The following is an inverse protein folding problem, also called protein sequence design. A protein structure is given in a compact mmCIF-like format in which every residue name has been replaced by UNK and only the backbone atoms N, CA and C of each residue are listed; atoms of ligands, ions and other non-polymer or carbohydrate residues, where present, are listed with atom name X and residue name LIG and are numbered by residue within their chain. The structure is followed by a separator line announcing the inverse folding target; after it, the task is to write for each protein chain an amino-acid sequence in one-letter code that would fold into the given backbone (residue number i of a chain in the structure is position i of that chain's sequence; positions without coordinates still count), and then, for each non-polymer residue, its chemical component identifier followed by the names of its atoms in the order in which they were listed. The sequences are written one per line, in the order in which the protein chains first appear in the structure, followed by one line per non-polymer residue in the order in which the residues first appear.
data_IF_294840754923
#
_entry.id   IF_294840754923
#
_cell.length_a   1.000
_cell.length_b   1.000
_cell.length_c   1.000
_cell.angle_alpha   90.00
_cell.angle_beta   90.00
_cell.angle_gamma   90.00
#
_symmetry.space_group_name_H-M   'P 1'
#
loop_
_entity.id
_entity.type
_entity.pdbx_description
1 polymer ?
#
# COMPACT_ATOMS: atom_id res chain seq x y z
N UNK A 1 -10.31 -3.33 4.88
CA UNK A 1 -11.19 -4.24 4.09
C UNK A 1 -13.15 -3.34 4.66
N UNK A 2 -13.33 -2.40 3.62
CA UNK A 2 -14.19 -2.21 3.63
C UNK A 2 -15.39 -3.11 3.05
N UNK A 3 -16.25 -3.45 3.97
CA UNK A 3 -17.15 -4.52 4.25
C UNK A 3 -18.49 -3.40 4.02
N UNK A 4 -19.11 -3.43 2.54
CA UNK A 4 -20.11 -2.88 2.31
C UNK A 4 -21.30 -4.05 2.80
N UNK A 5 -22.35 -4.17 2.93
CA UNK A 5 -23.41 -4.80 3.17
C UNK A 5 -24.83 -4.07 3.15
N UNK A 6 -25.86 -5.05 2.68
CA UNK A 6 -27.20 -4.37 2.83
C UNK A 6 -27.54 -3.92 3.74
N UNK A 7 -27.74 -2.99 4.82
CA UNK A 7 -28.11 -2.87 6.20
C UNK A 7 -29.62 -2.11 5.34
N UNK A 8 -30.60 -3.12 6.18
CA UNK A 8 -32.00 -2.47 6.63
C UNK A 8 -32.30 -1.60 7.56
N UNK A 9 -32.70 -0.79 8.17
CA UNK A 9 -33.37 0.08 9.31
C UNK A 9 -33.66 -1.12 10.08
N UNK A 10 -34.39 -1.98 10.26
CA UNK A 10 -34.42 -2.85 10.90
C UNK A 10 -33.35 -3.46 11.55
N UNK A 11 -31.89 -4.28 11.09
CA UNK A 11 -30.94 -4.69 11.31
C UNK A 11 -30.31 -3.41 11.75
N UNK A 12 -29.68 -2.15 11.18
CA UNK A 12 -29.47 -0.93 12.05
C UNK A 12 -29.56 -0.85 13.44
N UNK A 13 -31.28 -0.59 13.72
CA UNK A 13 -31.86 -0.68 14.73
C UNK A 13 -30.93 -1.85 15.97
N UNK A 14 -31.19 -3.08 15.30
CA UNK A 14 -30.78 -4.21 15.97
C UNK A 14 -29.40 -3.81 16.83
N UNK A 15 -28.29 -2.90 15.54
CA UNK A 15 -26.85 -3.09 15.87
C UNK A 15 -26.98 -1.79 16.83
N UNK A 16 -27.38 -1.17 16.49
CA UNK A 16 -27.57 -0.18 17.03
C UNK A 16 -28.09 -0.26 19.04
N UNK A 17 -28.76 -0.99 18.98
CA UNK A 17 -29.44 -1.44 20.23
C UNK A 17 -28.32 -2.52 21.30
N UNK A 18 -27.54 -3.36 20.31
CA UNK A 18 -25.92 -4.04 20.33
C UNK A 18 -25.04 -3.05 21.02
N UNK A 19 -25.16 -1.84 20.47
CA UNK A 19 -23.70 -1.27 21.16
C UNK A 19 -23.76 -0.47 22.29
N UNK A 20 -25.52 -0.74 22.63
CA UNK A 20 -25.62 0.78 23.68
C UNK A 20 -25.16 -0.56 25.01
N UNK A 21 -25.26 -2.01 24.78
CA UNK A 21 -25.11 -2.72 26.32
C UNK A 21 -23.74 -2.62 26.09
N UNK A 22 -22.98 -2.06 25.46
CA UNK A 22 -21.27 -1.84 26.00
C UNK A 22 -20.33 -2.86 25.61
N UNK A 23 -21.10 -4.11 25.30
CA UNK A 23 -20.12 -5.50 24.71
C UNK A 23 -19.37 -5.27 23.58
N UNK A 24 -19.67 -4.25 22.92
CA UNK A 24 -19.15 -4.04 21.27
C UNK A 24 -18.84 -2.77 21.28
N UNK A 25 -17.17 -2.68 20.81
CA UNK A 25 -16.83 -0.98 20.89
C UNK A 25 -17.24 -0.07 19.82
N UNK A 26 -17.58 -0.78 18.20
CA UNK A 26 -18.29 -0.59 17.09
C UNK A 26 -19.33 -1.67 16.51
N UNK A 27 -19.69 -1.10 15.15
CA UNK A 27 -20.61 -1.62 14.61
C UNK A 27 -19.37 -2.94 13.47
N UNK A 28 -17.98 -2.83 13.53
CA UNK A 28 -17.10 -3.78 13.03
C UNK A 28 -16.84 -4.94 13.91
N UNK A 29 -16.49 -4.43 14.97
CA UNK A 29 -16.51 -5.68 15.79
C UNK A 29 -17.74 -6.40 16.34
N UNK A 30 -18.73 -5.84 16.72
CA UNK A 30 -20.21 -6.55 16.57
C UNK A 30 -20.56 -7.16 15.02
N UNK A 31 -20.63 -7.08 14.09
CA UNK A 31 -19.96 -8.09 12.65
C UNK A 31 -19.27 -9.27 12.83
N UNK A 32 -17.76 -8.74 13.18
CA UNK A 32 -17.15 -9.94 13.34
C UNK A 32 -17.12 -10.81 14.43
N UNK A 33 -17.81 -10.36 15.79
CA UNK A 33 -18.46 -11.13 16.75
C UNK A 33 -19.41 -12.27 16.29
N UNK A 34 -19.99 -11.43 15.16
CA UNK A 34 -21.39 -12.33 14.87
C UNK A 34 -20.99 -13.70 13.63
N UNK A 35 -19.83 -13.21 12.85
CA UNK A 35 -19.33 -13.97 12.08
C UNK A 35 -19.19 -15.03 12.42
N UNK A 36 -18.16 -14.73 13.33
CA UNK A 36 -17.50 -15.82 14.27
C UNK A 36 -18.50 -16.92 14.95
N UNK A 37 -19.72 -16.52 15.64
CA UNK A 37 -20.11 -17.34 16.74
C UNK A 37 -21.06 -18.00 15.10
N UNK A 38 -21.45 -17.34 14.10
CA UNK A 38 -22.35 -18.37 13.39
C UNK A 38 -21.37 -19.23 12.82
N UNK A 39 -19.83 -19.19 12.72
CA UNK A 39 -18.88 -20.35 11.94
C UNK A 39 -18.83 -21.16 13.23
N UNK A 40 -18.55 -21.26 14.21
CA UNK A 40 -18.78 -21.68 15.63
C UNK A 40 -20.02 -22.56 15.21
N UNK A 41 -21.15 -22.35 15.32
CA UNK A 41 -22.33 -22.73 14.78
C UNK A 41 -22.13 -23.77 14.12
N UNK A 42 -21.88 -23.43 12.77
CA UNK A 42 -22.16 -24.14 11.70
C UNK A 42 -21.12 -25.24 11.90
N UNK A 43 -20.03 -25.32 12.25
CA UNK A 43 -18.94 -26.07 12.91
C UNK A 43 -19.62 -27.51 13.93
N UNK A 44 -20.13 -26.96 15.13
CA UNK A 44 -20.96 -27.71 15.85
C UNK A 44 -21.85 -28.62 15.10
N UNK A 45 -22.52 -27.72 14.57
CA UNK A 45 -24.18 -28.03 13.48
C UNK A 45 -23.85 -29.26 12.30
N UNK A 46 -22.50 -28.96 11.89
CA UNK A 46 -22.05 -29.95 11.13
C UNK A 46 -21.75 -31.56 11.37
N UNK A 47 -20.88 -31.27 12.97
CA UNK A 47 -20.37 -32.01 13.63
C UNK A 47 -21.22 -33.11 14.65
N UNK A 48 -22.45 -32.03 15.10
CA UNK A 48 -23.03 -32.92 16.68
C UNK A 48 -24.46 -32.92 15.93
N UNK A 49 -24.73 -32.36 14.23
CA UNK A 49 -26.26 -32.02 14.47
C UNK A 49 -27.05 -30.93 15.29
N UNK A 50 -28.18 -30.58 15.64
CA UNK A 50 -29.06 -29.80 16.03
C UNK A 50 -28.00 -29.24 17.60
N UNK A 51 -28.31 -27.97 17.83
CA UNK A 51 -27.24 -27.37 18.32
C UNK A 51 -28.44 -26.85 19.39
N UNK A 52 -28.64 -27.24 20.58
CA UNK A 52 -29.27 -26.67 21.56
C UNK A 52 -29.03 -25.60 22.33
N UNK A 53 -29.14 -24.32 22.03
CA UNK A 53 -28.87 -23.69 22.85
C UNK A 53 -29.93 -23.57 24.11
N UNK A 54 -29.19 -23.93 25.57
CA UNK A 54 -30.00 -24.07 27.02
C UNK A 54 -29.46 -23.13 27.43
N UNK A 55 -30.47 -21.79 27.92
CA UNK A 55 -30.04 -20.95 28.04
C UNK A 55 -29.54 -20.88 29.86
N UNK A 56 -28.61 -19.92 30.41
CA UNK A 56 -27.75 -19.44 31.39
C UNK A 56 -28.43 -20.09 32.94
N UNK A 57 -29.59 -20.71 32.52
CA UNK A 57 -30.53 -20.65 34.44
C UNK A 57 -30.33 -22.35 34.38
N UNK A 58 -29.51 -23.27 33.85
CA UNK A 58 -29.21 -24.97 34.24
C UNK A 58 -28.00 -24.95 34.20
N UNK A 59 -27.06 -24.23 34.82
CA UNK A 59 -25.63 -25.12 34.61
C UNK A 59 -25.66 -25.54 36.36
N UNK A 60 -25.53 -26.58 36.88
CA UNK A 60 -25.32 -27.23 37.67
C UNK A 60 -23.38 -27.35 38.12
N UNK A 61 -22.93 -27.19 38.96
CA UNK A 61 -21.25 -27.19 38.97
C UNK A 61 -20.88 -28.87 39.20
N UNK A 62 -20.23 -29.50 38.38
CA UNK A 62 -19.93 -31.25 38.41
C UNK A 62 -18.85 -30.45 39.41
N UNK A 63 -19.26 -31.34 40.68
CA UNK A 63 -17.64 -31.34 41.69
C UNK A 63 -16.88 -32.42 41.16
N UNK A 64 -15.67 -32.59 40.90
CA UNK A 64 -14.94 -33.38 41.19
C UNK A 64 -13.59 -32.91 40.32
N UNK A 65 -12.58 -32.05 41.06
CA UNK A 65 -11.39 -32.34 41.39
C UNK A 65 -10.88 -31.19 42.07
N UNK A 66 -10.40 -31.28 43.56
CA UNK A 66 -9.60 -30.61 44.26
C UNK A 66 -7.81 -31.48 43.60
N UNK A 67 -6.87 -30.75 43.71
CA UNK A 67 -6.45 -29.97 44.63
C UNK A 67 -5.17 -29.50 43.76
N UNK A 68 -4.92 -28.39 43.95
CA UNK A 68 -3.67 -28.18 45.17
C UNK A 68 -3.69 -26.21 44.88
N UNK A 69 -4.25 -26.00 46.17
CA UNK A 69 -3.69 -24.52 46.88
C UNK A 69 -2.99 -24.65 47.88
N UNK A 70 -1.65 -23.78 47.71
CA UNK A 70 -0.52 -23.12 48.60
C UNK A 70 -0.90 -22.15 48.68
N UNK A 71 -1.74 -21.57 49.63
CA UNK A 71 -1.43 -19.91 49.98
C UNK A 71 -0.22 -19.68 50.36
N UNK A 72 0.05 -18.18 51.03
CA UNK A 72 -0.74 -16.91 51.02
C UNK A 72 0.41 -15.89 50.73
N UNK A 73 0.43 -14.38 51.17
CA UNK A 73 -0.61 -13.18 51.14
C UNK A 73 0.29 -11.96 50.74
N UNK A 74 -0.74 -10.63 50.48
CA UNK A 74 -0.24 -9.80 50.26
C UNK A 74 0.42 -9.38 51.57
N UNK A 75 1.67 -8.23 51.36
CA UNK A 75 1.83 -6.61 51.91
C UNK A 75 3.01 -6.03 51.97
N UNK A 76 2.82 -4.89 50.45
CA UNK A 76 3.70 -3.77 50.63
C UNK A 76 4.88 -3.55 51.48
N UNK A 77 5.69 -2.51 50.04
CA UNK A 77 6.82 -1.92 50.43
C UNK A 77 7.89 -1.87 51.13
N UNK A 78 8.72 -1.18 49.81
CA UNK A 78 10.83 -0.66 50.38
C UNK A 78 11.32 -1.77 50.03
N UNK A 79 12.56 -2.12 49.54
CA UNK A 79 13.12 -0.77 48.71
C UNK A 79 14.39 -0.97 48.16
N UNK A 80 15.21 -0.25 47.05
CA UNK A 80 16.30 -0.32 46.97
C UNK A 80 17.22 -1.80 46.83
N UNK A 81 17.33 -1.80 45.35
CA UNK A 81 19.02 -2.95 45.19
C UNK A 81 19.11 -3.01 43.58
N UNK A 82 19.94 -2.40 43.03
CA UNK A 82 20.61 -2.04 41.79
C UNK A 82 20.82 -3.31 40.97
N UNK A 83 21.05 -3.45 39.57
CA UNK A 83 20.77 -4.49 38.79
C UNK A 83 22.61 -4.66 39.05
N UNK A 84 22.84 -6.05 39.00
CA UNK A 84 23.96 -6.70 38.62
C UNK A 84 24.07 -6.44 36.95
N UNK A 85 25.21 -6.54 36.54
CA UNK A 85 25.21 -6.50 34.91
C UNK A 85 25.33 -7.88 34.37
N UNK A 86 24.88 -8.33 34.03
CA UNK A 86 24.66 -9.21 32.68
C UNK A 86 25.30 -9.66 31.76
N UNK A 87 26.63 -9.95 31.71
CA UNK A 87 27.66 -10.09 30.94
C UNK A 87 26.74 -10.33 29.46
N UNK A 88 26.18 -9.72 28.36
CA UNK A 88 25.85 -9.90 27.34
C UNK A 88 27.17 -10.64 26.49
N UNK A 89 26.75 -11.93 26.40
CA UNK A 89 27.68 -12.92 25.00
C UNK A 89 26.92 -12.40 23.96
N UNK A 90 27.48 -11.39 23.20
CA UNK A 90 26.96 -10.67 22.27
C UNK A 90 27.83 -11.37 20.90
N UNK A 91 27.51 -12.91 20.63
CA UNK A 91 28.00 -13.44 19.26
C UNK A 91 26.90 -12.85 18.62
N UNK A 92 27.32 -11.94 17.89
CA UNK A 92 27.43 -11.67 16.80
C UNK A 92 27.63 -12.48 15.86
N UNK A 93 26.26 -13.37 14.98
CA UNK A 93 25.63 -13.37 14.04
C UNK A 93 25.36 -12.57 13.08
N UNK A 94 26.41 -12.11 12.14
CA UNK A 94 26.00 -11.33 10.96
C UNK A 94 24.81 -11.77 10.50
N UNK A 95 23.89 -11.19 10.73
CA UNK A 95 22.43 -11.33 9.67
C UNK A 95 22.56 -10.95 8.77
N UNK A 96 23.17 -11.88 7.90
CA UNK A 96 23.05 -12.16 6.11
C UNK A 96 22.03 -11.62 6.18
N UNK A 97 21.62 -10.19 5.18
CA UNK A 97 20.59 -10.11 4.69
C UNK A 97 20.16 -10.80 3.02
N UNK A 98 18.99 -11.06 2.98
CA UNK A 98 18.28 -12.10 1.69
C UNK A 98 18.87 -11.11 0.61
N UNK A 99 19.41 -11.56 -0.92
CA UNK A 99 18.78 -10.92 -1.69
C UNK A 99 17.83 -10.33 -2.96
N UNK A 100 17.61 -9.42 -3.36
CA UNK A 100 16.30 -9.44 -3.75
C UNK A 100 15.98 -10.07 -4.72
N UNK A 101 14.74 -10.44 -4.94
CA UNK A 101 14.67 -12.13 -5.67
C UNK A 101 15.00 -11.71 -7.34
N UNK A 102 15.75 -12.00 -8.30
CA UNK A 102 16.38 -11.95 -9.40
C UNK A 102 15.77 -11.08 -10.26
N UNK A 103 14.14 -11.36 -10.35
CA UNK A 103 13.27 -10.36 -11.52
C UNK A 103 13.16 -9.41 -11.02
N UNK A 104 13.62 -8.66 -10.05
CA UNK A 104 13.49 -7.16 -9.73
C UNK A 104 14.89 -6.82 -10.32
N UNK A 105 16.09 -7.61 -10.18
CA UNK A 105 17.50 -6.73 -10.11
C UNK A 105 17.86 -6.56 -11.83
N UNK A 106 18.75 -5.78 -11.73
CA UNK A 106 19.52 -5.18 -13.02
C UNK A 106 19.83 -6.59 -13.91
N UNK A 107 20.35 -7.65 -13.54
CA UNK A 107 20.94 -8.92 -13.44
C UNK A 107 19.89 -9.72 -14.50
N UNK A 108 18.91 -9.47 -14.03
CA UNK A 108 17.35 -10.24 -14.82
C UNK A 108 17.11 -9.74 -15.87
N UNK A 109 17.59 -8.48 -16.63
CA UNK A 109 16.79 -7.48 -17.34
C UNK A 109 17.58 -7.83 -18.95
N UNK A 110 17.26 -8.26 -19.70
CA UNK A 110 17.63 -8.24 -21.61
C UNK A 110 19.02 -7.52 -21.60
N UNK A 111 19.89 -7.99 -22.48
CA UNK A 111 20.75 -6.41 -22.48
C UNK A 111 20.47 -5.37 -23.60
N UNK A 112 19.75 -6.41 -24.35
CA UNK A 112 18.65 -5.58 -25.72
C UNK A 112 17.51 -5.17 -25.36
N UNK A 113 16.79 -3.98 -25.51
CA UNK A 113 15.20 -3.53 -25.50
C UNK A 113 14.43 -4.94 -25.99
N UNK A 114 13.42 -5.15 -25.28
CA UNK A 114 12.16 -6.41 -25.91
C UNK A 114 11.73 -5.25 -26.59
N UNK A 115 10.60 -5.90 -27.33
CA UNK A 115 9.60 -5.11 -27.98
C UNK A 115 8.79 -4.25 -27.77
N UNK A 116 8.72 -3.09 -27.62
CA UNK A 116 8.30 -1.65 -26.66
C UNK A 116 6.97 -1.46 -27.22
N UNK A 117 5.90 -1.19 -26.29
CA UNK A 117 4.56 -0.79 -26.36
C UNK A 117 4.66 0.80 -26.85
N UNK A 118 3.24 1.63 -27.56
CA UNK A 118 3.71 2.62 -28.37
C UNK A 118 3.08 3.11 -26.68
N UNK A 119 3.56 4.28 -26.45
CA UNK A 119 3.67 5.40 -25.39
C UNK A 119 1.88 5.65 -24.91
N UNK A 120 1.16 5.13 -24.77
CA UNK A 120 -0.68 5.53 -23.70
C UNK A 120 -0.84 7.26 -24.24
N UNK A 121 -1.39 7.50 -25.07
CA UNK A 121 -2.33 8.99 -25.29
C UNK A 121 -2.82 9.41 -24.15
N UNK A 122 -2.87 10.26 -23.43
CA UNK A 122 -3.26 11.08 -22.52
C UNK A 122 -4.94 11.81 -23.04
N UNK A 123 -5.64 11.82 -22.49
CA UNK A 123 -6.77 12.77 -22.53
C UNK A 123 -6.99 14.05 -21.70
N UNK A 124 -5.63 14.91 -21.32
CA UNK A 124 -5.24 15.99 -21.16
C UNK A 124 -4.04 16.20 -21.79
N UNK A 125 -3.99 17.55 -21.97
CA UNK A 125 -2.41 17.88 -22.40
C UNK A 125 -2.02 18.79 -21.03
N UNK A 126 -0.71 18.75 -20.97
CA UNK A 126 0.03 19.21 -20.03
C UNK A 126 -0.49 20.88 -19.42
N UNK A 127 -0.12 20.95 -18.55
CA UNK A 127 -0.94 22.28 -17.85
C UNK A 127 -2.79 22.42 -17.60
N UNK A 128 -3.00 21.36 -17.97
CA UNK A 128 -4.72 21.46 -18.38
C UNK A 128 -5.08 21.20 -16.13
N UNK A 129 -6.55 21.93 -15.88
CA UNK A 129 -6.91 21.92 -14.62
C UNK A 129 -7.28 19.88 -14.91
N UNK A 130 -7.13 19.57 -13.79
CA UNK A 130 -7.59 17.98 -13.64
C UNK A 130 -8.77 17.56 -12.57
N UNK A 131 -9.76 17.23 -12.34
CA UNK A 131 -10.03 17.19 -11.20
C UNK A 131 -10.00 15.93 -10.45
N UNK A 132 -10.31 15.96 -9.43
CA UNK A 132 -9.56 15.07 -7.76
C UNK A 132 -10.04 13.56 -8.58
N UNK A 133 -10.73 13.41 -9.43
CA UNK A 133 -11.48 11.82 -9.66
C UNK A 133 -10.94 11.28 -10.53
N UNK A 134 -9.68 12.53 -11.25
CA UNK A 134 -9.33 11.63 -12.44
C UNK A 134 -7.60 11.79 -12.07
N UNK A 135 -7.42 12.05 -10.98
CA UNK A 135 -5.94 11.82 -10.40
C UNK A 135 -5.67 10.58 -10.45
N UNK A 136 -4.24 10.14 -10.49
CA UNK A 136 -3.97 9.16 -9.95
C UNK A 136 -4.77 8.31 -9.05
N UNK A 137 -4.75 6.92 -8.85
CA UNK A 137 -5.80 5.91 -8.12
C UNK A 137 -5.49 6.46 -6.17
N UNK A 138 -5.86 6.67 -5.33
CA UNK A 138 -5.05 6.89 -4.03
C UNK A 138 -4.89 5.59 -3.49
N UNK A 139 -5.39 4.36 -3.92
CA UNK A 139 -4.42 3.79 -3.38
C UNK A 139 -3.55 3.05 -3.50
N UNK A 140 -2.44 3.80 -4.91
CA UNK A 140 -1.56 3.49 -5.94
C UNK A 140 -0.69 4.73 -4.66
N UNK A 141 -0.43 4.58 -3.25
CA UNK A 141 0.51 5.01 -2.07
C UNK A 141 2.12 5.25 -1.88
N UNK A 142 2.48 4.47 -3.57
CA UNK A 142 4.30 4.31 -3.32
C UNK A 142 4.28 4.26 -4.38
N UNK A 143 5.50 4.74 -4.59
CA UNK A 143 6.60 4.51 -6.25
C UNK A 143 7.37 3.68 -6.33
N UNK A 144 7.93 2.97 -5.17
CA UNK A 144 8.38 1.90 -5.37
C UNK A 144 8.15 0.66 -6.16
N UNK A 145 7.22 0.18 -5.97
CA UNK A 145 6.67 -0.93 -6.93
C UNK A 145 6.43 -0.22 -8.18
N UNK A 146 6.60 0.81 -8.71
CA UNK A 146 6.49 1.12 -10.15
C UNK A 146 8.05 0.11 -10.65
N UNK A 147 8.77 0.89 -10.00
CA UNK A 147 10.31 0.11 -10.31
C UNK A 147 10.36 -1.33 -10.23
N UNK A 148 10.25 -1.98 -9.56
CA UNK A 148 9.90 -3.51 -9.21
C UNK A 148 9.24 -3.71 -10.29
N UNK A 149 7.61 -3.72 -10.39
CA UNK A 149 7.12 -4.22 -11.66
C UNK A 149 7.52 -3.88 -13.43
N UNK A 150 8.25 -2.77 -13.48
CA UNK A 150 9.13 -2.11 -15.08
C UNK A 150 9.93 -3.57 -14.81
N UNK A 151 10.86 -3.37 -13.69
CA UNK A 151 11.99 -4.50 -14.27
C UNK A 151 11.39 -6.09 -13.96
N UNK A 152 10.67 -6.49 -13.73
CA UNK A 152 9.71 -7.81 -13.81
C UNK A 152 9.07 -7.85 -14.71
N UNK A 153 8.00 -6.86 -15.28
CA UNK A 153 7.47 -6.96 -16.55
C UNK A 153 8.54 -7.14 -17.41
N UNK A 154 10.01 -6.78 -17.67
CA UNK A 154 11.09 -6.82 -18.59
C UNK A 154 11.65 -7.95 -18.74
N UNK A 155 11.59 -8.45 -17.62
CA UNK A 155 12.47 -9.96 -17.07
C UNK A 155 11.27 -10.91 -17.57
N UNK A 156 10.20 -10.81 -17.35
CA UNK A 156 9.62 -11.52 -18.44
C UNK A 156 9.07 -11.71 -20.10
N UNK A 157 9.55 -10.01 -20.36
CA UNK A 157 9.72 -9.81 -21.94
C UNK A 157 10.87 -10.81 -22.57
N UNK A 158 11.70 -11.04 -21.68
CA UNK A 158 12.84 -11.77 -22.09
C UNK A 158 12.18 -13.22 -22.62
N UNK A 159 11.51 -13.94 -21.85
CA UNK A 159 10.90 -15.26 -22.58
C UNK A 159 9.57 -14.94 -23.22
N UNK A 160 8.94 -13.79 -23.11
CA UNK A 160 7.96 -13.90 -23.89
C UNK A 160 8.06 -12.19 -24.53
N UNK A 161 8.97 -12.50 -25.49
CA UNK A 161 9.02 -11.16 -26.40
C UNK A 161 8.21 -10.66 -27.26
N UNK A 162 7.37 -11.35 -27.82
CA UNK A 162 5.24 -10.88 -28.39
C UNK A 162 5.12 -10.22 -27.57
N UNK A 163 4.98 -9.92 -26.03
CA UNK A 163 4.43 -9.21 -24.73
C UNK A 163 3.81 -10.50 -24.15
N UNK A 164 3.03 -10.00 -22.33
CA UNK A 164 2.95 -10.81 -22.04
C UNK A 164 1.34 -10.75 -21.29
N UNK A 165 0.61 -12.02 -21.13
CA UNK A 165 -0.49 -12.00 -20.84
C UNK A 165 -0.62 -11.52 -19.37
N UNK A 166 -1.79 -10.59 -19.20
CA UNK A 166 -1.74 -9.79 -18.18
C UNK A 166 -1.95 -10.85 -16.61
N UNK A 167 -2.81 -11.53 -17.29
CA UNK A 167 -3.49 -12.29 -15.77
C UNK A 167 -2.01 -13.43 -15.63
N UNK A 168 -1.15 -13.75 -16.50
CA UNK A 168 0.22 -14.60 -15.90
C UNK A 168 1.31 -13.16 -15.72
N UNK A 169 1.23 -12.21 -15.51
CA UNK A 169 1.89 -11.00 -15.49
C UNK A 169 1.70 -10.59 -14.17
N UNK A 170 0.27 -10.44 -13.99
CA UNK A 170 -0.44 -10.17 -12.66
C UNK A 170 0.56 -11.35 -11.67
N UNK A 171 -0.11 -12.67 -11.40
CA UNK A 171 0.16 -14.00 -10.76
C UNK A 171 1.38 -13.52 -10.82
N UNK A 172 2.47 -13.92 -12.01
CA UNK A 172 4.10 -14.12 -11.60
C UNK A 172 4.58 -12.75 -10.93
N UNK A 173 4.38 -11.49 -10.67
CA UNK A 173 4.83 -10.69 -10.44
C UNK A 173 4.61 -10.37 -9.05
N UNK A 174 3.44 -10.78 -9.11
CA UNK A 174 2.84 -10.62 -7.62
C UNK A 174 2.94 -11.88 -6.73
N UNK A 175 3.31 -13.20 -7.12
CA UNK A 175 4.49 -14.35 -6.45
C UNK A 175 5.84 -13.83 -6.08
N UNK A 176 6.37 -12.76 -6.66
CA UNK A 176 8.24 -12.75 -6.58
C UNK A 176 7.65 -11.43 -5.42
N UNK A 177 6.50 -10.64 -5.70
CA UNK A 177 6.62 -9.23 -5.19
C UNK A 177 6.15 -9.51 -3.37
N UNK A 178 5.59 -11.01 -2.59
CA UNK A 178 5.64 -11.90 -1.58
C UNK A 178 6.94 -12.12 -1.10
N UNK A 179 8.18 -12.55 -2.10
CA UNK A 179 9.28 -12.53 -1.22
C UNK A 179 10.30 -11.07 -1.52
N UNK A 180 9.95 -10.38 -2.74
CA UNK A 180 10.76 -9.04 -2.27
C UNK A 180 10.25 -8.22 -0.68
N UNK A 181 8.82 -8.32 -0.70
CA UNK A 181 8.21 -7.90 0.50
C UNK A 181 9.10 -8.52 1.98
N UNK A 182 9.72 -9.75 1.97
CA UNK A 182 10.33 -9.98 3.31
C UNK A 182 11.65 -9.69 3.13
N UNK A 183 12.16 -9.40 1.76
CA UNK A 183 13.84 -8.60 1.74
C UNK A 183 13.72 -6.94 2.35
N UNK A 184 12.38 -6.51 1.80
CA UNK A 184 12.46 -5.13 2.09
C UNK A 184 12.31 -4.92 3.61
N UNK A 185 11.26 -5.53 4.15
CA UNK A 185 11.19 -5.89 5.57
C UNK A 185 12.41 -6.15 6.06
N UNK A 186 13.27 -6.86 5.84
CA UNK A 186 15.11 -7.10 6.74
C UNK A 186 15.67 -5.65 6.23
N UNK A 187 15.71 -5.26 5.53
CA UNK A 187 15.86 -3.38 5.01
C UNK A 187 15.51 -2.44 5.87
N UNK A 188 14.14 -2.65 5.68
CA UNK A 188 13.42 -2.15 7.28
C UNK A 188 14.02 -1.66 8.42
N UNK A 189 14.11 -3.52 8.93
CA UNK A 189 14.55 -3.50 10.36
C UNK A 189 15.77 -3.22 10.69
N UNK A 190 16.67 -3.52 9.78
CA UNK A 190 18.40 -2.87 9.55
C UNK A 190 18.59 -1.36 9.53
N UNK A 191 17.75 -0.99 9.28
CA UNK A 191 17.37 0.88 9.35
C UNK A 191 17.36 1.49 9.68
N UNK A 192 15.90 0.48 10.08
CA UNK A 192 15.29 1.43 11.52
C UNK A 192 14.22 1.84 11.39
N UNK A 193 13.73 2.03 10.01
CA UNK A 193 12.71 2.69 8.86
C UNK A 193 11.17 2.81 9.75
N UNK A 194 11.13 3.49 9.46
CA UNK A 194 9.60 4.17 10.45
C UNK A 194 8.06 3.76 9.27
N UNK A 195 6.93 3.29 10.39
CA UNK A 195 5.94 3.15 9.29
C UNK A 195 5.81 4.24 7.72
N UNK A 196 6.09 5.51 7.74
CA UNK A 196 6.01 6.75 6.65
C UNK A 196 7.18 6.55 5.54
N UNK A 197 8.70 5.24 5.76
CA UNK A 197 9.32 5.48 5.44
C UNK A 197 9.68 3.85 5.10
N UNK A 198 9.24 3.42 5.45
CA UNK A 198 8.96 1.40 5.30
C UNK A 198 8.91 1.13 3.62
N UNK A 199 10.26 0.54 3.11
CA UNK A 199 10.40 0.07 1.74
C UNK A 199 9.23 -0.72 1.59
N UNK A 200 8.70 -1.85 2.36
CA UNK A 200 8.25 -2.99 2.34
C UNK A 200 6.58 -2.39 2.47
N UNK A 201 6.02 -1.17 2.82
CA UNK A 201 5.06 -0.77 2.36
C UNK A 201 4.43 -0.81 0.61
N UNK A 202 3.22 -0.89 0.87
CA UNK A 202 2.48 -1.50 -0.68
C UNK A 202 3.00 -2.92 -1.33
N UNK A 203 3.63 -3.23 -0.81
CA UNK A 203 4.15 -4.74 -1.12
C UNK A 203 3.52 -5.86 -0.14
N UNK A 204 3.06 -6.76 -0.56
CA UNK A 204 2.31 -8.46 -0.01
C UNK A 204 3.30 -8.33 0.68
N UNK A 205 2.78 -9.23 2.29
CA UNK A 205 3.36 -9.48 3.41
C UNK A 205 3.36 -10.83 2.84
N UNK A 206 4.53 -11.80 3.26
CA UNK A 206 4.57 -13.35 3.29
C UNK A 206 3.40 -13.51 4.80
N UNK A 207 2.92 -14.52 4.29
CA UNK A 207 1.64 -15.49 5.36
C UNK A 207 0.69 -14.36 5.80
N UNK A 208 0.53 -13.70 5.21
CA UNK A 208 -0.83 -12.86 5.15
C UNK A 208 -2.12 -13.16 3.89
N UNK A 209 -3.16 -13.27 4.26
CA UNK A 209 -4.08 -14.06 3.36
C UNK A 209 -4.36 -13.34 2.01
N UNK A 210 -3.99 -14.39 0.99
CA UNK A 210 -4.66 -14.33 -0.45
C UNK A 210 -5.14 -12.69 -0.73
N UNK A 211 -5.71 -12.16 0.00
CA UNK A 211 -6.08 -11.07 -0.35
C UNK A 211 -4.91 -10.00 -0.52
N UNK A 212 -3.76 -9.78 0.04
CA UNK A 212 -2.49 -8.77 -0.12
C UNK A 212 -2.29 -8.94 -1.06
N UNK A 213 -2.09 -10.12 -1.69
CA UNK A 213 -1.50 -10.69 -3.52
C UNK A 213 -2.43 -10.19 -4.50
N UNK A 214 -3.82 -10.34 -4.35
CA UNK A 214 -4.53 -9.66 -4.91
C UNK A 214 -4.86 -8.49 -5.18
N UNK A 215 -4.87 -7.69 -3.83
CA UNK A 215 -4.62 -6.30 -4.04
C UNK A 215 -3.35 -5.88 -4.88
N UNK A 216 -2.26 -6.20 -4.73
CA UNK A 216 -1.02 -6.39 -5.42
C UNK A 216 -1.38 -6.29 -6.79
N UNK A 217 -1.50 -7.56 -7.16
CA UNK A 217 -1.81 -8.04 -8.68
C UNK A 217 -2.72 -6.70 -9.57
N UNK A 218 -3.85 -6.45 -8.54
CA UNK A 218 -4.97 -5.28 -9.28
C UNK A 218 -4.30 -4.02 -9.37
N UNK A 219 -3.59 -3.42 -8.34
CA UNK A 219 -3.90 -2.22 -7.90
C UNK A 219 -2.50 -1.86 -8.38
N UNK A 220 -1.16 -2.59 -8.04
CA UNK A 220 0.10 -1.90 -8.94
C UNK A 220 0.75 -2.78 -9.71
N UNK A 221 0.50 -4.22 -10.21
CA UNK A 221 0.65 -4.64 -10.94
C UNK A 221 -0.43 -4.50 -12.63
N UNK A 222 -1.29 -5.17 -13.18
CA UNK A 222 -2.31 -4.73 -13.78
C UNK A 222 -3.64 -5.79 -13.65
N UNK A 223 -4.66 -4.70 -13.66
CA UNK A 223 -6.38 -5.63 -13.87
C UNK A 223 -6.92 -5.43 -15.16
N UNK A 224 -7.51 -5.79 -15.82
CA UNK A 224 -8.12 -5.27 -17.22
C UNK A 224 -9.89 -5.51 -16.44
N UNK A 225 -10.61 -4.73 -17.03
CA UNK A 225 -12.08 -4.62 -16.36
C UNK A 225 -12.78 -5.19 -17.59
N UNK A 226 -14.45 -5.64 -17.63
CA UNK A 226 -15.33 -6.00 -18.51
C UNK A 226 -15.23 -5.37 -20.06
N UNK A 227 -14.66 -4.02 -19.66
CA UNK A 227 -14.51 -3.41 -21.19
C UNK A 227 -13.29 -3.67 -22.14
N UNK A 228 -12.63 -4.35 -21.35
CA UNK A 228 -10.76 -4.61 -21.77
C UNK A 228 -9.75 -3.38 -21.53
N UNK A 229 -10.62 -2.09 -20.24
CA UNK A 229 -10.01 -0.96 -19.56
C UNK A 229 -8.68 -1.33 -18.82
N UNK A 230 -7.51 -1.50 -19.07
CA UNK A 230 -6.28 -1.99 -18.18
C UNK A 230 -5.95 -0.55 -17.42
N UNK A 231 -6.09 -1.26 -15.95
CA UNK A 231 -5.73 -0.32 -14.92
C UNK A 231 -4.55 -0.81 -14.25
N UNK A 232 -3.95 -0.02 -13.69
CA UNK A 232 -2.39 -0.88 -13.07
C UNK A 232 -1.63 0.56 -12.55
N UNK A 233 -0.70 0.42 -11.77
CA UNK A 233 0.31 1.75 -11.32
C UNK A 233 1.09 2.16 -12.56
N UNK A 234 1.21 1.21 -13.37
CA UNK A 234 2.60 1.12 -14.40
C UNK A 234 1.54 1.97 -15.92
N UNK A 235 0.11 1.68 -15.82
CA UNK A 235 -0.62 2.12 -16.78
C UNK A 235 -0.65 3.93 -16.32
N UNK A 236 -0.94 3.69 -15.24
CA UNK A 236 -1.75 5.22 -15.02
C UNK A 236 -0.30 6.04 -14.94
N UNK A 237 1.18 5.68 -14.76
CA UNK A 237 2.12 6.21 -14.96
C UNK A 237 2.73 6.24 -16.31
N UNK A 238 1.69 5.95 -17.02
CA UNK A 238 2.18 5.36 -18.92
C UNK A 238 3.56 5.11 -19.21
N UNK A 239 4.20 3.69 -17.79
CA UNK A 239 4.86 3.35 -17.99
C UNK A 239 4.78 1.63 -18.45
N UNK A 240 4.02 1.47 -18.62
CA UNK A 240 3.56 -0.06 -19.67
C UNK A 240 1.82 0.70 -20.37
N UNK A 241 2.11 -0.05 -21.73
CA UNK A 241 1.34 -0.01 -22.45
C UNK A 241 0.92 -1.74 -23.05
N UNK A 242 -0.54 -1.70 -23.73
CA UNK A 242 -0.87 -2.87 -23.87
C UNK A 242 -1.64 -2.96 -25.57
N UNK A 243 -1.69 -4.33 -25.61
CA UNK A 243 -2.33 -4.31 -26.98
C UNK A 243 -3.28 -5.74 -27.09
N UNK A 244 -4.32 -5.96 -27.89
CA UNK A 244 -5.42 -7.47 -28.06
C UNK A 244 -4.97 -8.14 -29.25
N UNK A 245 -4.70 -9.30 -28.99
CA UNK A 245 -4.16 -10.29 -29.51
C UNK A 245 -5.12 -11.83 -29.24
N UNK A 246 -6.00 -12.01 -29.98
CA UNK A 246 -6.52 -13.52 -29.90
C UNK A 246 -7.18 -13.25 -28.81
N UNK A 247 -8.42 -11.97 -28.42
CA UNK A 247 -8.81 -11.97 -26.99
C UNK A 247 -8.29 -12.17 -26.17
N UNK A 248 -6.62 -12.36 -26.06
CA UNK A 248 -5.71 -11.30 -24.87
C UNK A 248 -5.23 -10.66 -24.78
N UNK A 249 -4.99 -9.80 -23.70
CA UNK A 249 -4.43 -8.45 -23.08
C UNK A 249 -2.99 -8.63 -23.07
N UNK A 250 -1.95 -8.33 -23.49
CA UNK A 250 -0.83 -8.15 -23.79
C UNK A 250 -0.19 -7.24 -23.09
N UNK A 251 0.75 -7.36 -21.91
CA UNK A 251 1.28 -6.20 -21.88
C UNK A 251 2.71 -6.14 -21.97
N UNK A 252 3.15 -4.72 -22.72
CA UNK A 252 4.43 -4.49 -22.82
C UNK A 252 4.69 -2.69 -22.13
N UNK A 253 6.20 -2.84 -22.06
CA UNK A 253 6.86 -1.82 -21.14
C UNK A 253 7.25 -0.45 -22.60
N UNK A 254 6.50 0.87 -22.16
CA UNK A 254 6.97 1.72 -23.09
C UNK A 254 8.11 1.90 -23.06
N UNK A 255 8.95 2.91 -24.24
CA UNK A 255 10.17 3.28 -23.95
C UNK A 255 10.73 3.81 -22.36
N UNK A 256 9.83 4.84 -21.97
CA UNK A 256 9.90 5.13 -20.40
C UNK A 256 9.64 4.07 -19.68
N UNK A 257 8.99 2.99 -19.52
CA UNK A 257 9.00 1.78 -18.73
C UNK A 257 10.25 0.99 -18.31
N UNK A 258 10.88 1.16 -19.92
CA UNK A 258 12.21 0.38 -20.27
C UNK A 258 13.31 1.13 -19.41
N UNK A 259 13.81 2.49 -19.47
CA UNK A 259 14.51 3.38 -19.04
C UNK A 259 14.39 3.19 -18.07
N UNK A 260 13.30 3.76 -16.93
CA UNK A 260 13.18 3.46 -15.42
C UNK A 260 13.29 2.07 -14.92
N UNK A 261 13.12 0.82 -16.13
CA UNK A 261 13.82 -0.12 -15.24
C UNK A 261 15.49 -0.62 -15.08
N UNK A 262 16.07 -0.04 -16.36
CA UNK A 262 17.58 -0.20 -16.11
C UNK A 262 18.28 0.75 -15.52
N UNK A 263 17.50 1.65 -14.89
CA UNK A 263 18.64 2.76 -13.64
C UNK A 263 18.73 1.77 -12.75
N UNK A 264 19.92 1.68 -12.30
CA UNK A 264 20.49 1.56 -10.74
C UNK A 264 19.83 1.17 -9.85
N UNK A 265 19.55 1.09 -8.98
CA UNK A 265 18.16 0.81 -7.90
C UNK A 265 19.14 0.95 -6.52
N UNK A 266 19.00 1.83 -5.79
CA UNK A 266 19.50 1.46 -4.27
C UNK A 266 19.08 0.73 -3.31
N UNK A 267 18.12 -0.02 -3.53
CA UNK A 267 17.61 -0.92 -2.92
C UNK A 267 17.36 -2.29 -3.60
N UNK A 268 17.10 -2.86 -4.78
CA UNK A 268 16.92 -3.77 -5.42
C UNK A 268 18.87 -4.26 -6.10
N UNK A 269 19.50 -3.22 -6.43
CA UNK A 269 20.96 -3.66 -6.66
C UNK A 269 22.26 -3.85 -5.95
N UNK A 270 21.79 -3.15 -5.03
CA UNK A 270 22.75 -3.06 -3.76
C UNK A 270 22.66 -3.70 -2.95
N UNK A 271 23.57 -4.67 -2.41
CA UNK A 271 23.71 -6.38 -1.69
C UNK A 271 23.80 -5.36 -0.57
N UNK A 272 22.78 -5.44 0.32
CA UNK A 272 22.50 -4.76 2.03
C UNK A 272 23.37 -3.37 2.07
N UNK A 273 23.93 -3.10 1.26
CA UNK A 273 24.22 -1.78 2.15
C UNK A 273 23.53 -0.28 1.76
N UNK A 274 22.43 -0.49 1.74
CA UNK A 274 21.24 0.66 1.11
C UNK A 274 21.11 0.99 1.98
N UNK A 275 21.49 2.03 2.45
CA UNK A 275 20.78 3.47 3.30
C UNK A 275 19.70 4.21 2.74
N UNK A 276 19.40 5.58 3.33
CA UNK A 276 17.72 5.63 3.39
C UNK A 276 16.96 6.05 2.36
N UNK A 277 17.10 6.14 1.37
CA UNK A 277 16.62 6.23 -0.14
C UNK A 277 15.81 5.59 -0.42
N UNK A 278 14.70 5.64 -1.21
CA UNK A 278 14.03 4.25 -1.69
C UNK A 278 14.07 4.38 -3.52
N UNK A 279 14.70 5.50 -4.11
CA UNK A 279 14.88 5.92 -5.32
C UNK A 279 16.30 6.89 -4.99
N UNK A 280 17.66 6.42 -6.15
CA UNK A 280 18.45 7.08 -6.45
C UNK A 280 17.85 8.97 -6.91
N UNK A 281 19.13 9.81 -6.91
CA UNK A 281 18.55 10.97 -7.70
C UNK A 281 18.34 10.92 -9.31
N UNK A 282 18.68 9.95 -9.85
CA UNK A 282 18.81 9.58 -11.30
C UNK A 282 17.46 9.15 -11.22
N UNK A 283 17.01 7.89 -10.48
CA UNK A 283 15.74 7.45 -10.55
C UNK A 283 14.60 8.35 -10.42
N UNK A 284 14.54 9.55 -9.11
CA UNK A 284 13.38 10.65 -8.90
C UNK A 284 13.66 11.64 -10.27
N UNK A 285 15.01 11.94 -10.35
CA UNK A 285 14.69 12.81 -11.51
C UNK A 285 14.17 12.33 -12.79
N UNK A 286 14.13 11.33 -13.28
CA UNK A 286 13.28 10.36 -14.31
C UNK A 286 12.18 10.47 -14.13
N UNK A 287 12.00 9.74 -12.91
CA UNK A 287 10.09 9.81 -12.77
C UNK A 287 9.79 11.44 -12.72
N UNK A 288 10.17 12.13 -12.03
CA UNK A 288 9.90 13.59 -12.08
C UNK A 288 9.94 13.95 -13.13
N UNK A 289 10.60 14.14 -13.95
CA UNK A 289 10.94 14.33 -15.32
C UNK A 289 9.65 13.54 -16.58
N UNK A 290 9.67 12.19 -16.27
CA UNK A 290 8.43 12.01 -17.35
C UNK A 290 6.94 12.17 -16.36
N UNK A 291 6.74 12.46 -15.04
CA UNK A 291 5.33 12.55 -14.44
C UNK A 291 4.87 14.22 -15.31
N UNK A 292 6.22 15.16 -15.54
CA UNK A 292 5.69 16.37 -15.66
C UNK A 292 5.31 16.81 -17.30
N UNK A 293 6.28 15.53 -18.04
CA UNK A 293 5.94 15.75 -19.44
C UNK A 293 4.46 14.80 -19.48
N UNK A 294 4.42 13.35 -19.41
CA UNK A 294 3.27 12.46 -19.80
C UNK A 294 2.36 12.26 -19.32
N UNK A 295 2.37 12.71 -17.66
CA UNK A 295 1.45 11.97 -16.44
C UNK A 295 0.98 13.55 -16.08
N UNK A 296 -0.40 14.75 -17.23
CA UNK A 296 -0.81 15.47 -16.57
C UNK A 296 -1.60 15.32 -15.00
N UNK A 297 -2.32 14.63 -15.02
CA UNK A 297 -3.39 14.44 -14.29
C UNK A 297 -2.30 14.30 -12.62
N UNK A 298 -1.03 13.39 -12.56
CA UNK A 298 -0.27 13.47 -11.31
C UNK A 298 0.43 14.63 -11.37
N UNK A 299 0.93 15.25 -12.51
CA UNK A 299 1.66 16.61 -12.55
C UNK A 299 1.04 17.30 -11.43
N UNK A 300 -0.79 17.56 -12.05
CA UNK A 300 -1.32 18.76 -11.59
C UNK A 300 -1.71 18.38 -9.86
N UNK A 301 -1.87 17.00 -9.51
CA UNK A 301 -1.88 16.74 -8.30
C UNK A 301 -0.77 16.76 -7.73
N UNK A 302 0.50 17.27 -8.16
CA UNK A 302 1.93 17.27 -6.83
C UNK A 302 1.95 18.63 -7.21
N UNK A 303 1.33 19.57 -8.31
CA UNK A 303 1.57 21.30 -8.37
C UNK A 303 0.73 21.76 -7.23
N UNK A 304 -0.92 21.27 -7.77
CA UNK A 304 -1.95 21.31 -6.53
C UNK A 304 -1.54 21.50 -5.13
N UNK A 305 -1.03 20.39 -5.18
CA UNK A 305 -0.63 20.11 -3.53
C UNK A 305 0.19 21.19 -2.98
N UNK A 306 1.26 20.97 -3.91
CA UNK A 306 2.86 21.95 -3.55
C UNK A 306 2.04 23.82 -2.87
N UNK A 307 1.45 23.75 -4.21
CA UNK A 307 0.38 25.40 -4.05
C UNK A 307 -0.34 25.67 -2.57
N UNK A 308 -1.36 24.53 -2.50
CA UNK A 308 -1.80 24.26 -1.24
C UNK A 308 -1.06 24.55 -0.01
N UNK A 309 -0.09 23.57 0.15
CA UNK A 309 0.86 24.23 1.06
C UNK A 309 2.00 24.84 1.29
N UNK A 310 2.43 25.90 0.32
CA UNK A 310 2.99 27.14 0.24
C UNK A 310 2.14 28.36 0.58
N UNK A 311 0.64 27.54 0.48
CA UNK A 311 -0.87 28.77 1.21
C UNK A 311 -0.86 28.37 2.22
N UNK A 312 -0.20 27.53 3.23
CA UNK A 312 -0.23 27.30 4.58
C UNK A 312 -1.19 26.17 4.93
N UNK A 313 -2.26 25.56 3.85
CA UNK A 313 -2.87 24.33 3.83
C UNK A 313 -2.02 22.89 4.29
N UNK A 314 -0.79 23.21 5.20
CA UNK A 314 -0.15 21.73 5.94
C UNK A 314 -0.57 20.99 6.54
N UNK A 315 -1.97 20.67 7.05
CA UNK A 315 -2.15 19.37 7.68
C UNK A 315 -2.75 18.32 6.57
N UNK A 316 -3.45 17.44 7.37
CA UNK A 316 -4.40 16.34 6.22
C UNK A 316 -5.69 17.01 6.50
N UNK A 317 -6.35 17.83 7.26
CA UNK A 317 -7.56 18.27 7.17
C UNK A 317 -7.96 19.43 5.59
N UNK A 318 -6.86 20.71 7.01
CA UNK A 318 -6.51 21.87 5.43
C UNK A 318 -6.26 22.15 4.40
N UNK A 319 -5.73 20.65 4.13
CA UNK A 319 -5.30 20.10 2.92
C UNK A 319 -6.19 19.23 2.22
N UNK A 320 -6.93 18.82 2.84
CA UNK A 320 -8.79 17.69 2.12
C UNK A 320 -9.79 19.33 1.71
N UNK A 321 -9.79 20.38 2.73
CA UNK A 321 -10.01 21.53 2.30
C UNK A 321 -9.92 21.98 1.03
N UNK A 322 -8.69 22.14 1.27
CA UNK A 322 -7.87 23.41 -0.26
C UNK A 322 -8.12 22.80 -1.32
N UNK A 323 -8.22 21.14 -1.75
CA UNK A 323 -8.00 20.15 -2.56
C UNK A 323 -9.40 20.10 -2.90
N UNK A 324 -10.51 20.15 -1.60
CA UNK A 324 -11.99 20.15 -2.33
C UNK A 324 -12.41 21.49 -2.87
N UNK A 325 -11.89 22.44 -2.39
CA UNK A 325 -12.22 23.87 -3.25
C UNK A 325 -11.51 24.33 -4.27
N UNK A 326 -10.40 23.91 -4.57
CA UNK A 326 -9.51 24.60 -5.52
C UNK A 326 -9.36 23.50 -7.21
N UNK A 327 -9.92 22.30 -6.65
CA UNK A 327 -10.04 21.04 -8.21
C UNK A 327 -10.95 21.52 -8.50
N UNK A 328 -10.73 21.32 -9.95
CA UNK A 328 -12.19 21.71 -10.81
C UNK A 328 -12.84 20.54 -10.29
N UNK A 329 -14.50 20.88 -10.55
CA UNK A 329 -15.66 19.95 -10.04
C UNK A 329 -16.15 19.30 -11.75
N UNK A 330 -16.58 17.77 -11.57
CA UNK A 330 -16.55 17.16 -12.26
C UNK A 330 -18.29 17.56 -12.13
N UNK A 331 -19.06 17.83 -13.39
CA UNK A 331 -20.44 18.27 -13.33
C UNK A 331 -21.30 17.07 -12.76
N UNK A 332 -21.93 17.61 -12.04
CA UNK A 332 -23.06 16.70 -11.08
C UNK A 332 -22.51 15.94 -9.80
N UNK A 333 -21.15 16.01 -9.49
CA UNK A 333 -20.75 14.98 -8.61
C UNK A 333 -19.91 15.55 -7.67
N UNK A 334 -20.65 15.51 -6.56
CA UNK A 334 -20.02 15.44 -5.06
C UNK A 334 -18.95 14.35 -4.69
N UNK A 335 -17.45 15.35 -4.32
CA UNK A 335 -16.44 14.03 -4.17
C UNK A 335 -17.01 14.01 -2.67
N UNK A 336 -17.21 12.38 -1.60
CA UNK A 336 -17.04 12.22 -0.29
C UNK A 336 -16.07 12.29 -0.02
N UNK A 337 -16.06 12.93 1.22
CA UNK A 337 -14.55 13.32 2.58
C UNK A 337 -13.54 12.11 2.36
N UNK A 338 -14.47 10.47 2.05
CA UNK A 338 -13.01 9.31 2.12
C UNK A 338 -12.90 9.61 0.74
N UNK A 339 -13.20 9.84 0.13
CA UNK A 339 -12.68 9.60 -1.34
C UNK A 339 -11.63 10.86 -1.78
N UNK A 340 -11.85 12.16 -0.78
CA UNK A 340 -10.63 13.36 -1.01
C UNK A 340 -9.39 12.89 -0.13
N UNK A 341 -9.67 12.49 1.12
CA UNK A 341 -8.33 12.18 1.74
C UNK A 341 -7.93 10.72 1.39
N UNK A 342 -8.24 9.71 0.47
CA UNK A 342 -8.03 8.46 -0.61
C UNK A 342 -6.84 8.98 -1.03
N UNK A 343 -7.57 10.48 -2.00
CA UNK A 343 -6.70 10.99 -3.13
C UNK A 343 -5.73 11.63 -2.47
N UNK A 344 -5.83 12.32 -1.96
CA UNK A 344 -4.89 13.47 -0.74
C UNK A 344 -3.55 11.91 -0.51
N UNK A 345 -3.97 11.42 0.39
CA UNK A 345 -3.10 10.05 1.10
C UNK A 345 -2.08 9.91 0.12
N UNK A 346 -2.59 9.46 -1.04
CA UNK A 346 -1.81 8.65 -2.43
C UNK A 346 -0.81 9.32 -2.80
N UNK A 347 -1.41 10.60 -3.42
CA UNK A 347 -0.81 11.36 -3.70
C UNK A 347 0.93 12.03 -3.21
N UNK A 348 0.06 12.40 -1.18
CA UNK A 348 0.96 12.91 -0.95
C UNK A 348 2.44 11.71 -0.59
N UNK A 349 1.85 10.54 -0.19
CA UNK A 349 2.57 9.58 -0.09
C UNK A 349 3.71 9.47 -1.29
N UNK A 350 3.18 9.39 -2.60
CA UNK A 350 3.52 9.16 -3.65
C UNK A 350 4.82 10.57 -3.99
N UNK A 351 4.80 11.67 -3.43
CA UNK A 351 5.59 13.15 -3.36
C UNK A 351 6.92 12.73 -2.53
N UNK A 352 6.46 12.70 -1.39
CA UNK A 352 7.31 11.74 -0.17
C UNK A 352 8.37 10.92 -0.68
N UNK A 353 7.60 9.63 -1.36
CA UNK A 353 8.99 8.61 -2.31
C UNK A 353 9.81 9.44 -3.07
N UNK A 354 9.63 10.26 -3.81
CA UNK A 354 10.61 11.12 -4.81
C UNK A 354 10.81 12.65 -4.22
N UNK A 355 10.66 12.87 -2.81
CA UNK A 355 11.42 13.76 -2.03
C UNK A 355 10.47 15.01 -2.34
N UNK A 356 9.34 15.31 -2.89
CA UNK A 356 8.81 16.73 -3.15
C UNK A 356 8.24 16.97 -1.95
N UNK A 357 7.92 16.24 -1.01
CA UNK A 357 7.55 16.78 0.35
C UNK A 357 8.19 15.97 1.56
N UNK A 358 8.38 16.33 2.50
CA UNK A 358 8.21 15.87 3.72
C UNK A 358 7.43 15.74 4.81
N UNK A 359 7.24 14.70 5.81
CA UNK A 359 6.51 15.47 7.21
C UNK A 359 6.87 15.11 8.08
N UNK A 360 6.87 16.56 8.89
CA UNK A 360 7.13 17.00 10.26
C UNK A 360 5.66 16.69 11.65
N UNK A 361 6.54 16.25 12.15
CA UNK A 361 5.13 15.18 13.32
C UNK A 361 5.98 16.39 14.63
N UNK A 362 4.60 16.63 15.36
CA UNK A 362 4.03 17.46 16.61
C UNK A 362 3.35 16.53 17.64
N UNK A 363 4.12 15.43 18.04
CA UNK A 363 3.31 14.41 18.76
C UNK A 363 2.43 13.45 17.95
N UNK A 364 1.34 13.92 18.11
CA UNK A 364 -0.05 12.61 17.10
C UNK A 364 -0.32 13.94 15.55
N UNK A 365 0.17 14.51 15.76
CA UNK A 365 -0.06 15.93 14.66
C UNK A 365 0.85 15.81 13.22
N UNK A 366 0.38 15.58 11.99
CA UNK A 366 1.23 15.92 10.95
C UNK A 366 1.31 16.98 10.23
N UNK A 367 2.29 18.26 9.63
CA UNK A 367 2.78 18.81 8.75
C UNK A 367 3.14 18.35 7.86
N UNK A 368 2.73 18.57 6.50
CA UNK A 368 3.33 18.51 5.75
C UNK A 368 4.39 19.49 5.09
N UNK A 369 5.53 19.56 4.52
CA UNK A 369 6.50 20.38 4.32
C UNK A 369 6.94 20.39 3.17
N UNK A 370 7.23 21.46 1.97
CA UNK A 370 7.42 21.39 0.50
C UNK A 370 9.67 21.45 1.50
N UNK A 371 9.86 20.43 0.06
CA UNK A 371 11.22 20.06 0.21
C UNK A 371 11.86 21.35 -0.78
N UNK A 372 13.58 21.57 -0.64
CA UNK A 372 13.81 22.49 -1.62
C UNK A 372 13.65 21.53 -3.03
N UNK A 373 14.00 19.98 -3.30
CA UNK A 373 13.06 19.60 -4.57
C UNK A 373 11.78 20.39 -5.02
N UNK A 374 10.34 20.00 -3.79
CA UNK A 374 9.22 20.61 -4.21
C UNK A 374 9.30 22.10 -4.58
N UNK A 375 9.96 22.78 -3.90
CA UNK A 375 10.13 24.26 -4.45
C UNK A 375 10.35 24.49 -5.76
N UNK A 376 11.47 23.90 -6.03
CA UNK A 376 11.86 24.14 -7.47
C UNK A 376 11.24 23.68 -8.38
N UNK A 377 10.67 22.34 -8.53
CA UNK A 377 9.74 21.39 -8.72
C UNK A 377 8.40 22.60 -9.03
N UNK A 378 7.95 23.80 -7.90
CA UNK A 378 7.06 24.20 -8.38
C UNK A 378 7.47 25.56 -8.91
N UNK A 379 8.72 25.83 -8.98
CA UNK A 379 9.02 27.05 -9.64
C UNK A 379 9.54 27.40 -11.04
N UNK A 380 9.33 26.18 -12.08
CA UNK A 380 9.59 25.79 -12.96
C UNK A 380 8.42 26.22 -14.16
N UNK A 381 7.16 26.39 -13.15
CA UNK A 381 6.03 26.51 -13.95
C UNK A 381 5.63 28.30 -14.27
N UNK A 382 6.30 29.35 -13.53
CA UNK A 382 6.20 30.28 -13.62
C UNK A 382 7.08 30.60 -14.91
#
# INVERSE_FOLDING_TARGET
MILCFNCDAETKEVMDALLRTGQYTDFASAIACAIRNLQVLHEEMASKGAVVLRGVEDAKPSADREDSRASVPARARQSQQAPKPRAATSTQAETRVDTAPDIFTLAALPEDAPMLGPHPEGEWSSGAEVPLSRWLFGQYNRLLPAKANCRALASLLREMPDGVEIKFAATRISEQAVKLCAYLQQLDQLHGFGRDDALATAFPAPGRSSKGVLRYANHFVARADASGRVSGLLTGLKLMSHFSKGGKILLLLTEAGWEFARLPSPVFDAQGSAGPQKFSEEEAEFLLGHIKANVPPEEYAYSSILQAVAAGADTPDSLGSALAEKTPKEAGRDLSNGFIASQRSGAVSRMGDIGLLARAREGVRVRYVATARGEAYLGDRE
#
